data_IF_894075810326
#
_entry.id   IF_894075810326
#
_cell.length_a   1.000
_cell.length_b   1.000
_cell.length_c   1.000
_cell.angle_alpha   90.00
_cell.angle_beta   90.00
_cell.angle_gamma   90.00
#
_symmetry.space_group_name_H-M   'P 1'
#
loop_
_entity.id
_entity.type
_entity.pdbx_description
1 polymer ?
#
# COMPACT_ATOMS: atom_id res chain seq x y z
N UNK A 1 2.89 -10.35 26.47
CA UNK A 1 1.64 -10.40 26.82
C UNK A 1 1.36 -8.56 26.89
N UNK A 2 2.83 -7.89 26.78
CA UNK A 2 2.54 -6.42 27.14
C UNK A 2 2.00 -5.66 25.73
N UNK A 3 2.70 -6.19 24.56
CA UNK A 3 1.91 -6.06 23.13
C UNK A 3 0.90 -5.34 22.96
N UNK A 4 0.24 -6.85 23.39
CA UNK A 4 -1.67 -7.60 22.75
C UNK A 4 -2.31 -6.07 23.77
N UNK A 5 -2.18 -5.96 24.81
CA UNK A 5 -3.03 -5.13 25.72
C UNK A 5 -2.62 -3.71 25.28
N UNK A 6 -1.49 -3.16 24.90
CA UNK A 6 -1.02 -1.76 24.38
C UNK A 6 -2.00 -1.83 23.31
N UNK A 7 -1.97 -2.72 21.93
CA UNK A 7 -2.49 -2.86 20.83
C UNK A 7 -4.32 -2.72 21.16
N UNK A 8 -4.57 -4.01 22.20
CA UNK A 8 -6.14 -3.51 22.56
C UNK A 8 -6.65 -2.22 23.08
N UNK A 9 -5.55 -1.23 23.62
CA UNK A 9 -5.94 0.05 24.38
C UNK A 9 -5.85 0.89 23.08
N UNK A 10 -5.19 1.05 22.52
CA UNK A 10 -5.12 1.57 21.10
C UNK A 10 -6.19 1.87 20.03
N UNK A 11 -7.06 0.30 19.85
CA UNK A 11 -7.63 0.53 19.16
C UNK A 11 -9.04 0.92 20.05
N UNK A 12 -9.48 0.48 21.11
CA UNK A 12 -10.25 0.80 21.98
C UNK A 12 -10.64 2.37 22.10
N UNK A 13 -9.31 2.99 22.16
CA UNK A 13 -9.01 4.54 22.23
C UNK A 13 -9.48 5.36 20.94
N UNK A 14 -8.71 4.53 19.97
CA UNK A 14 -9.24 4.83 18.23
C UNK A 14 -11.35 4.73 17.94
N UNK A 15 -11.25 3.78 18.79
CA UNK A 15 -12.97 3.40 18.46
C UNK A 15 -14.02 4.21 18.90
N UNK A 16 -13.08 4.72 20.33
CA UNK A 16 -14.19 5.72 21.32
C UNK A 16 -14.29 7.16 20.40
N UNK A 17 -12.59 7.40 20.33
CA UNK A 17 -12.48 8.52 19.19
C UNK A 17 -13.13 8.72 17.74
N UNK A 18 -13.66 7.79 17.00
CA UNK A 18 -14.29 7.98 16.34
C UNK A 18 -15.95 7.87 16.63
N UNK A 19 -16.46 7.11 17.55
CA UNK A 19 -17.55 7.56 18.28
C UNK A 19 -18.13 8.87 18.30
N UNK A 20 -16.73 9.26 19.08
CA UNK A 20 -16.93 10.85 19.62
C UNK A 20 -17.06 11.76 18.73
N UNK A 21 -16.62 11.72 17.37
CA UNK A 21 -16.45 12.61 16.27
C UNK A 21 -17.44 12.75 15.38
N UNK A 22 -18.67 11.29 15.96
CA UNK A 22 -19.98 11.04 14.82
C UNK A 22 -20.68 11.59 15.73
N UNK A 23 -21.03 11.74 16.60
CA UNK A 23 -22.13 12.40 17.60
C UNK A 23 -22.83 13.21 17.34
N UNK A 24 -23.59 13.96 17.56
CA UNK A 24 -24.23 14.68 18.12
C UNK A 24 -24.28 15.25 19.09
N UNK A 25 -23.46 16.51 18.77
CA UNK A 25 -23.40 17.45 20.56
C UNK A 25 -24.73 17.13 21.17
N UNK A 26 -25.95 17.53 21.06
CA UNK A 26 -27.12 17.50 21.85
C UNK A 26 -27.88 16.34 22.22
N UNK A 27 -28.07 15.10 21.02
CA UNK A 27 -28.26 13.93 21.26
C UNK A 27 -27.44 12.60 21.89
N UNK A 28 -26.04 13.17 21.00
CA UNK A 28 -25.11 12.31 21.77
C UNK A 28 -25.22 10.86 21.57
N UNK A 29 -26.00 10.84 19.70
CA UNK A 29 -26.05 9.85 19.40
C UNK A 29 -25.57 9.56 17.76
N UNK A 30 -25.11 8.72 17.20
CA UNK A 30 -24.13 7.97 15.57
C UNK A 30 -25.62 8.71 14.75
N UNK A 31 -25.11 9.90 14.22
CA UNK A 31 -25.47 10.28 13.20
C UNK A 31 -25.32 10.06 11.37
N UNK A 32 -26.24 9.87 10.65
CA UNK A 32 -26.04 10.35 10.02
C UNK A 32 -26.20 12.16 9.28
N UNK A 33 -25.21 12.37 8.86
CA UNK A 33 -24.68 13.71 8.57
C UNK A 33 -25.12 14.10 7.53
N UNK A 34 -26.34 14.53 7.04
CA UNK A 34 -26.75 14.98 6.16
C UNK A 34 -25.89 16.44 5.93
N UNK A 35 -24.55 16.99 4.82
CA UNK A 35 -24.11 18.32 4.71
C UNK A 35 -25.18 19.07 4.01
N UNK A 36 -25.00 20.20 4.70
CA UNK A 36 -26.62 21.24 4.21
C UNK A 36 -25.96 22.50 4.13
N UNK A 37 -24.43 22.76 4.79
CA UNK A 37 -24.16 24.36 4.22
C UNK A 37 -22.49 24.13 4.30
N UNK A 38 -21.62 25.07 3.14
CA UNK A 38 -20.50 24.44 3.68
C UNK A 38 -19.84 26.51 2.68
N UNK A 39 -19.28 27.34 4.22
CA UNK A 39 -19.06 27.91 3.71
C UNK A 39 -17.66 28.57 4.49
N UNK A 40 -16.85 29.49 3.53
CA UNK A 40 -15.37 29.44 3.58
C UNK A 40 -15.50 30.54 4.46
N UNK A 41 -14.36 30.73 6.10
CA UNK A 41 -14.88 31.57 6.83
C UNK A 41 -13.33 32.49 7.13
N UNK A 42 -12.26 31.70 6.33
CA UNK A 42 -11.00 32.14 6.52
C UNK A 42 -10.85 31.50 5.22
N UNK A 43 -9.51 32.56 5.27
CA UNK A 43 -8.41 32.52 4.10
C UNK A 43 -6.88 32.68 4.64
N UNK A 44 -5.89 32.01 4.34
CA UNK A 44 -5.05 32.54 4.62
C UNK A 44 -3.76 31.61 3.55
N UNK A 45 -2.28 32.31 3.80
CA UNK A 45 -1.02 32.09 2.39
C UNK A 45 -0.10 31.72 3.88
N UNK A 46 0.66 30.56 3.68
CA UNK A 46 2.11 30.10 4.14
C UNK A 46 2.92 29.99 3.58
N UNK A 47 4.51 30.75 3.75
CA UNK A 47 5.26 30.09 2.97
C UNK A 47 6.07 28.75 3.26
N UNK A 48 5.97 27.51 2.44
CA UNK A 48 6.35 26.31 2.86
C UNK A 48 7.29 25.76 1.65
N UNK A 49 8.48 25.25 2.77
CA UNK A 49 9.71 24.41 2.02
C UNK A 49 9.29 22.70 1.33
N UNK A 50 9.92 22.46 0.63
CA UNK A 50 9.94 21.15 -0.09
C UNK A 50 11.28 20.54 -0.63
N UNK A 51 11.79 19.51 -0.85
CA UNK A 51 12.75 19.01 -1.56
C UNK A 51 12.62 18.05 -2.34
N UNK A 52 12.67 18.13 -3.42
CA UNK A 52 12.14 17.20 -4.65
C UNK A 52 13.49 15.91 -4.15
N UNK A 53 12.47 14.87 -4.43
CA UNK A 53 13.64 13.47 -4.25
C UNK A 53 13.18 12.85 -5.00
N UNK A 54 14.34 12.23 -5.67
CA UNK A 54 15.13 11.48 -6.96
C UNK A 54 15.12 10.30 -6.27
N UNK A 55 14.02 8.83 -6.46
CA UNK A 55 14.00 7.80 -6.30
C UNK A 55 14.48 7.00 -7.11
N UNK A 56 15.79 5.69 -7.25
CA UNK A 56 16.57 4.86 -8.09
C UNK A 56 15.54 3.66 -8.04
N UNK A 57 15.10 2.97 -8.66
CA UNK A 57 14.67 1.64 -8.50
C UNK A 57 15.71 0.86 -9.24
N UNK A 58 15.78 -0.79 -8.82
CA UNK A 58 16.37 -1.94 -9.57
C UNK A 58 15.15 -1.66 -10.51
N UNK A 59 16.21 -2.92 -11.87
CA UNK A 59 15.38 -3.41 -12.91
C UNK A 59 14.38 -4.09 -12.79
N UNK A 60 13.80 -4.93 -11.08
CA UNK A 60 13.14 -5.69 -10.62
C UNK A 60 11.74 -4.15 -10.06
N UNK A 61 11.60 -3.21 -9.99
CA UNK A 61 11.13 -2.20 -10.07
C UNK A 61 10.81 -2.18 -8.56
N UNK A 62 11.27 -2.75 -7.94
CA UNK A 62 10.76 -2.81 -6.56
C UNK A 62 11.28 -2.12 -4.95
N UNK A 63 13.16 -2.70 -5.61
CA UNK A 63 13.72 -2.24 -4.12
C UNK A 63 14.38 -0.73 -4.58
N UNK A 64 13.97 -0.32 -3.63
CA UNK A 64 14.68 1.50 -3.46
C UNK A 64 16.30 1.59 -3.48
N UNK A 65 17.39 1.60 -4.08
CA UNK A 65 18.92 1.21 -4.37
C UNK A 65 19.45 2.79 -3.23
N UNK A 66 18.87 4.07 -3.91
CA UNK A 66 19.25 5.16 -3.05
C UNK A 66 17.87 6.36 -3.18
N UNK A 67 18.08 7.26 -2.22
CA UNK A 67 17.04 8.42 -2.00
C UNK A 67 18.14 9.92 -2.53
N UNK A 68 18.33 10.13 -3.08
CA UNK A 68 18.80 11.85 -3.40
C UNK A 68 17.53 12.71 -3.19
N UNK A 69 18.06 14.01 -2.19
CA UNK A 69 17.29 15.21 -2.22
C UNK A 69 17.32 15.85 -3.13
N UNK A 70 16.82 16.83 -3.75
CA UNK A 70 17.04 17.75 -4.12
C UNK A 70 17.37 19.27 -3.50
N UNK A 71 17.63 20.26 -4.60
CA UNK A 71 17.92 21.99 -3.44
C UNK A 71 16.33 21.92 -2.46
N UNK A 72 16.31 22.80 -1.70
CA UNK A 72 15.41 23.35 -0.81
C UNK A 72 14.45 24.66 -1.59
N UNK A 73 13.25 24.09 -2.11
CA UNK A 73 12.38 24.99 -2.83
C UNK A 73 11.20 25.91 -1.82
N UNK A 74 10.85 26.74 -1.69
CA UNK A 74 10.14 27.30 -1.38
C UNK A 74 8.36 27.49 -2.59
N UNK A 75 6.85 27.41 -1.72
CA UNK A 75 5.82 27.75 -2.59
C UNK A 75 4.87 28.55 -1.46
N UNK A 76 4.51 28.90 -2.23
CA UNK A 76 3.25 30.33 -1.48
C UNK A 76 1.61 29.05 -0.88
N UNK A 77 1.87 27.93 0.29
CA UNK A 77 0.17 26.75 0.58
C UNK A 77 -1.07 28.28 1.03
N UNK A 78 -1.78 27.75 0.00
CA UNK A 78 -2.96 28.37 0.28
C UNK A 78 -4.15 27.57 1.00
N UNK A 79 -4.70 27.79 2.08
CA UNK A 79 -5.53 27.32 2.58
C UNK A 79 -6.96 27.77 2.97
N UNK A 80 -8.14 27.46 2.64
CA UNK A 80 -9.20 27.92 3.25
C UNK A 80 -9.81 27.18 4.41
N UNK A 81 -10.50 27.39 5.36
CA UNK A 81 -11.12 26.92 6.23
C UNK A 81 -12.62 27.16 6.29
N UNK A 82 -13.50 26.03 6.39
CA UNK A 82 -14.49 25.57 5.94
C UNK A 82 -15.31 25.58 7.27
N UNK A 83 -16.73 26.67 7.50
CA UNK A 83 -17.66 25.78 8.36
C UNK A 83 -19.02 25.16 7.71
N UNK A 84 -18.87 23.45 8.03
CA UNK A 84 -19.65 22.87 7.76
C UNK A 84 -20.87 22.50 8.38
N UNK A 85 -22.25 22.85 7.63
CA UNK A 85 -23.29 22.81 8.43
C UNK A 85 -24.05 21.33 8.35
N UNK A 86 -24.29 20.48 9.28
CA UNK A 86 -24.78 19.51 9.23
C UNK A 86 -26.19 19.47 10.31
N UNK A 87 -27.31 18.62 8.99
CA UNK A 87 -28.87 18.49 9.71
C UNK A 87 -28.80 16.79 11.26
N UNK A 88 -29.15 17.60 12.47
CA UNK A 88 -28.97 15.95 12.66
C UNK A 88 -30.57 15.37 12.61
N UNK A 89 -30.96 14.48 12.18
CA UNK A 89 -31.90 13.66 11.55
C UNK A 89 -32.91 13.25 13.10
N UNK A 90 -32.52 13.13 13.97
CA UNK A 90 -33.30 13.47 15.48
C UNK A 90 -33.80 14.54 16.28
N UNK A 91 -32.50 15.08 16.54
CA UNK A 91 -32.96 16.05 17.32
C UNK A 91 -33.33 17.74 16.05
N UNK A 92 -33.26 17.49 14.97
CA UNK A 92 -33.80 18.42 13.43
C UNK A 92 -32.63 19.50 13.79
N UNK A 93 -31.80 20.01 14.77
CA UNK A 93 -30.74 20.83 15.00
C UNK A 93 -29.76 20.59 13.59
N UNK A 94 -29.32 22.17 13.08
CA UNK A 94 -28.06 21.98 12.24
C UNK A 94 -26.63 22.10 13.72
N UNK A 95 -25.96 21.62 12.84
CA UNK A 95 -24.44 21.29 13.80
C UNK A 95 -23.28 21.75 12.68
N UNK A 96 -22.54 22.37 13.07
CA UNK A 96 -21.10 23.20 12.51
C UNK A 96 -20.37 22.34 13.17
N UNK A 97 -18.96 22.35 11.84
CA UNK A 97 -18.08 21.87 12.30
C UNK A 97 -17.04 22.48 11.13
N UNK A 98 -15.68 22.74 11.30
CA UNK A 98 -14.81 23.40 11.15
C UNK A 98 -13.85 22.46 10.50
N UNK A 99 -13.34 22.91 9.03
CA UNK A 99 -12.57 22.33 8.45
C UNK A 99 -11.39 22.96 7.61
N UNK A 100 -10.09 22.39 7.73
CA UNK A 100 -9.14 23.35 7.01
C UNK A 100 -8.74 22.55 5.66
N UNK A 101 -8.72 23.22 4.67
CA UNK A 101 -8.74 22.70 3.13
C UNK A 101 -7.70 23.08 2.15
N UNK A 102 -6.85 22.93 1.95
CA UNK A 102 -5.70 23.04 1.16
C UNK A 102 -5.83 23.41 -0.31
N UNK A 103 -5.76 24.67 -0.81
CA UNK A 103 -6.29 24.97 -2.28
C UNK A 103 -4.92 23.99 -3.44
N UNK A 104 -3.80 23.96 -2.79
CA UNK A 104 -2.75 23.98 -3.87
C UNK A 104 -2.21 22.40 -4.22
N UNK A 105 -3.75 21.80 -4.52
CA UNK A 105 -3.97 20.10 -4.51
C UNK A 105 -3.07 19.88 -5.73
N UNK A 106 -2.79 20.69 -6.42
CA UNK A 106 -2.18 20.31 -7.74
C UNK A 106 -0.48 20.55 -7.69
N UNK A 107 -0.77 21.79 -7.38
CA UNK A 107 1.10 22.26 -6.69
C UNK A 107 1.74 20.90 -5.58
N UNK A 108 0.85 20.54 -4.57
CA UNK A 108 1.26 19.36 -3.89
C UNK A 108 1.38 18.24 -4.43
N UNK A 109 0.44 17.80 -5.36
CA UNK A 109 0.89 16.69 -6.20
C UNK A 109 1.93 16.47 -6.69
N UNK A 110 2.48 17.54 -7.27
CA UNK A 110 3.13 17.59 -8.54
C UNK A 110 5.03 18.14 -7.34
N UNK A 111 4.95 18.62 -6.01
CA UNK A 111 5.99 18.59 -5.38
C UNK A 111 6.12 17.32 -4.05
N UNK A 112 4.99 16.30 -4.48
CA UNK A 112 4.82 15.03 -3.25
C UNK A 112 5.53 14.14 -4.15
N UNK A 113 4.86 14.27 -5.14
CA UNK A 113 5.34 12.77 -6.50
C UNK A 113 6.67 12.76 -7.45
N UNK A 114 7.62 11.60 -6.19
CA UNK A 114 9.30 11.43 -6.55
C UNK A 114 9.29 11.53 -8.10
N UNK A 115 10.32 12.48 -8.56
CA UNK A 115 10.62 11.85 -10.05
C UNK A 115 10.98 10.67 -10.11
N UNK A 116 10.26 9.69 -10.69
CA UNK A 116 10.97 7.99 -10.70
C UNK A 116 12.25 8.15 -11.74
N UNK A 117 13.22 7.94 -11.23
CA UNK A 117 14.40 7.81 -12.68
C UNK A 117 14.90 5.99 -12.64
N UNK A 118 14.31 5.44 -13.83
CA UNK A 118 14.50 4.27 -13.70
C UNK A 118 16.25 3.81 -14.69
N UNK A 119 17.06 3.08 -13.83
CA UNK A 119 18.44 2.88 -14.86
C UNK A 119 18.11 2.16 -16.20
N UNK A 120 18.50 2.66 -16.86
CA UNK A 120 18.39 2.30 -18.41
C UNK A 120 18.87 0.55 -18.47
N UNK A 121 19.06 -0.21 -17.58
CA UNK A 121 19.67 -1.24 -18.35
C UNK A 121 18.24 -1.53 -19.18
N UNK A 122 18.35 -1.73 -20.43
CA UNK A 122 17.47 -2.00 -21.13
C UNK A 122 16.86 -3.70 -20.50
N UNK A 123 15.29 -3.98 -20.43
CA UNK A 123 15.04 -5.61 -20.26
C UNK A 123 14.97 -5.55 -21.86
N UNK A 124 15.75 -7.17 -22.01
CA UNK A 124 15.03 -7.52 -23.26
C UNK A 124 14.23 -7.42 -23.99
N UNK A 125 14.26 -6.80 -25.14
CA UNK A 125 12.81 -6.27 -25.64
C UNK A 125 12.06 -7.59 -25.94
N UNK A 126 10.59 -8.18 -25.52
CA UNK A 126 9.57 -8.56 -25.75
C UNK A 126 8.96 -8.04 -26.64
N UNK A 127 8.71 -8.30 -27.98
CA UNK A 127 7.57 -7.47 -28.94
C UNK A 127 6.42 -8.29 -28.86
N UNK A 128 5.25 -7.37 -27.97
CA UNK A 128 3.94 -7.99 -28.24
C UNK A 128 3.24 -6.55 -27.59
N UNK A 129 2.69 -6.02 -27.85
CA UNK A 129 1.87 -5.13 -28.05
C UNK A 129 0.67 -5.13 -27.21
N UNK A 130 0.53 -4.49 -26.03
CA UNK A 130 -0.61 -4.03 -25.64
C UNK A 130 -0.19 -3.31 -23.88
N UNK A 131 -0.06 -2.38 -23.77
CA UNK A 131 -0.82 -1.37 -22.74
C UNK A 131 -0.11 -1.38 -21.36
N UNK A 132 -0.02 -0.19 -20.43
CA UNK A 132 0.46 -0.53 -19.23
C UNK A 132 -0.22 -1.68 -18.15
N UNK A 133 1.09 -1.89 -17.53
CA UNK A 133 0.61 -2.68 -16.58
C UNK A 133 0.27 -2.44 -15.35
N UNK A 134 -0.59 -2.06 -14.73
CA UNK A 134 -1.38 -1.78 -13.70
C UNK A 134 -1.08 -2.84 -12.49
N UNK A 135 -0.54 -1.81 -11.15
CA UNK A 135 -0.65 -3.19 -10.06
C UNK A 135 -1.66 -4.35 -10.04
N UNK A 136 -1.36 -5.46 -9.88
CA UNK A 136 -2.31 -6.38 -9.66
C UNK A 136 -2.80 -7.10 -8.29
N UNK A 137 -2.95 -6.31 -7.34
CA UNK A 137 -3.50 -6.89 -6.24
C UNK A 137 -5.25 -6.44 -6.34
N UNK A 138 -5.80 -7.59 -7.54
CA UNK A 138 -7.31 -7.26 -7.52
C UNK A 138 -7.94 -8.37 -6.35
N UNK A 139 -8.62 -8.00 -5.26
CA UNK A 139 -9.51 -9.02 -5.17
C UNK A 139 -10.85 -9.41 -5.99
N UNK A 140 -11.34 -10.44 -5.97
CA UNK A 140 -12.42 -11.15 -6.59
C UNK A 140 -14.30 -9.97 -6.44
N UNK A 141 -14.97 -10.34 -6.63
CA UNK A 141 -16.02 -9.51 -6.64
C UNK A 141 -16.43 -10.00 -5.48
N UNK A 142 -16.28 -11.04 -5.01
CA UNK A 142 -15.95 -11.94 -3.87
C UNK A 142 -15.64 -11.20 -2.54
N UNK A 143 -14.51 -10.77 -2.78
CA UNK A 143 -13.95 -10.10 -1.26
C UNK A 143 -12.31 -11.45 -1.56
N UNK A 144 -12.40 -12.51 -2.75
CA UNK A 144 -11.13 -13.55 -2.53
C UNK A 144 -9.98 -13.36 -3.03
N UNK A 145 -9.22 -13.48 -2.24
CA UNK A 145 -7.71 -13.53 -2.78
C UNK A 145 -7.67 -13.70 -4.26
N UNK A 146 -6.95 -13.46 -5.69
CA UNK A 146 -6.83 -14.21 -7.06
C UNK A 146 -5.40 -15.07 -6.38
N UNK A 147 -5.90 -16.71 -7.15
CA UNK A 147 -4.78 -17.19 -7.68
C UNK A 147 -3.53 -16.92 -8.72
N UNK A 148 -2.40 -17.08 -8.20
CA UNK A 148 -1.34 -17.04 -9.16
C UNK A 148 -1.71 -18.04 -10.21
N UNK A 149 -1.67 -16.77 -11.26
CA UNK A 149 -1.64 -17.77 -12.58
C UNK A 149 -0.87 -18.76 -13.22
N UNK A 150 -1.39 -19.84 -13.53
CA UNK A 150 -0.48 -21.06 -14.21
C UNK A 150 0.56 -20.57 -14.65
N UNK A 151 0.60 -19.96 -15.55
CA UNK A 151 1.35 -19.18 -16.82
C UNK A 151 2.62 -18.89 -15.96
N UNK A 152 2.29 -17.80 -14.48
CA UNK A 152 3.34 -17.53 -14.01
C UNK A 152 3.90 -18.24 -13.22
N UNK A 153 3.07 -19.50 -12.60
CA UNK A 153 3.62 -20.17 -11.87
C UNK A 153 4.57 -21.14 -13.33
N UNK A 154 4.57 -21.59 -14.22
CA UNK A 154 5.45 -22.29 -14.90
C UNK A 154 6.30 -21.51 -15.59
N UNK A 155 6.44 -20.04 -15.85
CA UNK A 155 7.35 -19.76 -15.97
C UNK A 155 8.30 -19.29 -14.98
N UNK A 156 7.74 -19.10 -13.81
CA UNK A 156 8.73 -19.24 -11.91
C UNK A 156 9.28 -20.42 -11.92
N UNK A 157 9.23 -21.53 -12.57
CA UNK A 157 9.81 -22.99 -12.53
C UNK A 157 10.61 -23.28 -13.65
N UNK A 158 10.48 -22.88 -14.84
CA UNK A 158 11.64 -22.61 -15.83
C UNK A 158 12.38 -21.22 -15.50
N UNK A 159 12.15 -20.48 -14.74
CA UNK A 159 13.28 -19.60 -14.22
C UNK A 159 14.32 -19.94 -13.54
N UNK A 160 14.21 -20.55 -12.41
CA UNK A 160 14.86 -21.33 -11.23
C UNK A 160 15.47 -22.45 -11.26
N UNK A 161 14.46 -23.61 -12.37
CA UNK A 161 15.09 -24.91 -12.08
C UNK A 161 14.88 -25.48 -13.33
N UNK A 162 14.97 -24.66 -14.41
CA UNK A 162 14.91 -25.10 -16.02
C UNK A 162 14.13 -25.68 -16.56
N UNK A 163 14.36 -26.76 -17.53
CA UNK A 163 13.22 -27.97 -17.79
C UNK A 163 13.33 -28.75 -16.88
N UNK A 164 14.03 -28.88 -16.07
CA UNK A 164 13.87 -29.93 -14.39
C UNK A 164 12.91 -30.57 -13.71
N UNK A 165 12.47 -31.89 -14.21
CA UNK A 165 11.50 -31.83 -12.97
C UNK A 165 11.48 -31.95 -11.71
N UNK A 166 12.30 -31.75 -11.10
CA UNK A 166 12.50 -32.03 -9.89
C UNK A 166 13.67 -30.22 -9.72
N UNK A 167 13.50 -29.60 -8.57
CA UNK A 167 14.41 -28.62 -8.05
C UNK A 167 14.31 -28.27 -6.52
N UNK A 168 15.39 -27.76 -5.90
CA UNK A 168 15.62 -27.68 -4.40
C UNK A 168 14.41 -26.44 -4.05
N UNK A 169 13.73 -26.44 -2.89
CA UNK A 169 13.16 -25.91 -2.18
C UNK A 169 14.20 -24.58 -2.17
N UNK A 170 13.62 -23.57 -2.28
CA UNK A 170 14.73 -21.97 -1.81
C UNK A 170 15.12 -21.77 -0.29
N UNK A 171 14.24 -22.13 0.58
CA UNK A 171 14.38 -22.17 1.37
C UNK A 171 14.79 -23.34 2.39
N UNK A 172 14.08 -24.98 2.72
CA UNK A 172 14.89 -25.85 3.59
C UNK A 172 15.82 -26.45 2.18
N UNK A 173 16.02 -25.95 1.03
CA UNK A 173 16.63 -27.22 -0.38
C UNK A 173 16.24 -28.39 0.06
N UNK A 174 14.96 -29.08 0.47
CA UNK A 174 14.64 -30.15 0.35
C UNK A 174 13.69 -30.27 -1.35
N UNK A 175 13.62 -31.54 -1.84
CA UNK A 175 13.63 -31.79 -3.67
C UNK A 175 11.72 -31.52 -4.01
N UNK A 176 11.72 -30.22 -3.97
CA UNK A 176 10.15 -29.97 -4.94
C UNK A 176 10.46 -30.53 -6.20
N UNK A 177 9.07 -31.09 -6.78
CA UNK A 177 8.58 -31.70 -8.51
C UNK A 177 7.71 -30.13 -8.67
N UNK A 178 7.67 -30.23 -10.15
CA UNK A 178 7.09 -29.09 -10.74
C UNK A 178 5.68 -29.04 -10.45
N UNK A 179 4.98 -30.24 -10.03
CA UNK A 179 3.48 -30.32 -10.07
C UNK A 179 3.28 -30.30 -8.45
N UNK A 180 4.17 -30.25 -7.52
CA UNK A 180 3.83 -29.91 -5.44
C UNK A 180 4.52 -28.80 -5.35
N UNK A 181 5.45 -28.03 -6.28
CA UNK A 181 5.45 -26.91 -5.43
C UNK A 181 5.03 -25.50 -5.62
N UNK A 182 5.10 -24.97 -4.33
CA UNK A 182 4.47 -23.75 -4.31
C UNK A 182 5.24 -22.19 -4.93
N UNK A 183 4.16 -21.88 -5.42
CA UNK A 183 5.20 -19.88 -5.29
C UNK A 183 5.24 -19.45 -4.13
N UNK A 184 5.94 -18.96 -3.58
CA UNK A 184 6.30 -18.57 -2.31
C UNK A 184 6.30 -17.00 -2.80
N UNK A 185 6.08 -15.97 -1.85
CA UNK A 185 6.30 -14.57 -2.17
C UNK A 185 7.63 -13.94 -0.96
N UNK A 186 8.31 -13.73 -1.70
CA UNK A 186 9.51 -12.46 -1.47
C UNK A 186 9.08 -11.88 -0.27
N UNK A 187 8.50 -10.65 -0.21
CA UNK A 187 7.54 -9.85 0.37
C UNK A 187 6.02 -10.48 0.06
N UNK A 188 5.42 -10.60 1.49
CA UNK A 188 3.91 -11.80 1.40
C UNK A 188 3.15 -10.49 0.72
N UNK A 189 2.43 -10.57 0.38
CA UNK A 189 1.05 -10.53 -0.57
C UNK A 189 0.06 -9.70 0.28
N UNK A 190 -0.05 -9.96 2.45
CA UNK A 190 -0.23 -9.01 3.11
C UNK A 190 0.22 -7.75 3.35
N UNK A 191 1.76 -7.63 2.96
CA UNK A 191 2.40 -6.27 2.70
C UNK A 191 2.84 -5.84 1.48
N UNK A 192 1.25 -5.55 0.64
CA UNK A 192 1.93 -5.55 -0.82
C UNK A 192 2.55 -6.07 -1.60
N UNK A 193 3.17 -7.38 -1.53
CA UNK A 193 4.07 -8.24 -1.99
C UNK A 193 3.38 -8.49 -3.95
N UNK A 194 4.32 -8.37 -4.69
CA UNK A 194 3.59 -8.65 -6.13
C UNK A 194 3.30 -10.03 -6.45
N UNK A 195 2.81 -10.14 -7.40
CA UNK A 195 2.99 -11.90 -8.25
C UNK A 195 3.74 -12.00 -9.33
N UNK A 196 4.67 -10.50 -9.43
CA UNK A 196 6.02 -10.92 -10.20
C UNK A 196 6.61 -12.32 -10.00
N UNK A 197 7.44 -12.71 -11.11
CA UNK A 197 8.14 -13.44 -10.85
C UNK A 197 9.40 -13.21 -10.11
N UNK A 198 9.70 -11.97 -10.24
CA UNK A 198 11.15 -11.47 -9.27
C UNK A 198 10.79 -11.38 -7.93
N UNK A 199 9.18 -11.23 -7.14
CA UNK A 199 9.06 -11.41 -5.64
C UNK A 199 8.37 -12.74 -5.64
N UNK A 200 8.84 -13.73 -6.87
CA UNK A 200 8.69 -15.28 -6.18
C UNK A 200 9.84 -16.22 -6.11
N UNK A 201 9.35 -17.19 -5.57
CA UNK A 201 10.37 -18.33 -5.04
C UNK A 201 9.84 -19.39 -5.51
N UNK A 202 10.47 -20.49 -5.92
CA UNK A 202 9.51 -22.21 -5.86
C UNK A 202 10.08 -22.56 -4.56
N UNK A 203 9.29 -22.60 -3.43
CA UNK A 203 9.03 -23.34 -1.97
C UNK A 203 8.52 -24.54 -2.17
N UNK A 204 8.54 -25.69 -0.96
CA UNK A 204 7.74 -26.82 -0.64
C UNK A 204 6.38 -25.75 0.24
N UNK A 205 5.13 -26.94 -0.10
CA UNK A 205 4.00 -26.71 0.55
C UNK A 205 4.20 -26.34 2.28
N UNK A 206 5.35 -27.48 2.98
CA UNK A 206 5.61 -26.76 4.45
C UNK A 206 6.04 -25.38 4.78
N UNK A 207 7.39 -25.11 3.93
CA UNK A 207 7.69 -24.02 4.14
C UNK A 207 7.12 -22.46 3.72
N UNK A 208 5.99 -23.01 2.65
CA UNK A 208 4.85 -21.60 2.67
C UNK A 208 3.86 -21.59 3.45
N UNK A 209 3.60 -22.62 3.94
CA UNK A 209 2.54 -22.35 5.32
C UNK A 209 3.60 -21.51 6.43
N UNK A 210 4.27 -22.39 7.16
CA UNK A 210 5.05 -21.77 8.46
C UNK A 210 5.44 -20.29 7.75
N UNK A 211 5.81 -20.19 7.13
CA UNK A 211 6.30 -18.93 6.02
C UNK A 211 5.10 -17.38 7.04
N UNK A 212 3.69 -17.66 6.07
CA UNK A 212 2.83 -16.89 6.86
C UNK A 212 3.01 -15.39 6.58
N UNK A 213 3.12 -14.44 6.95
CA UNK A 213 3.12 -13.03 6.58
C UNK A 213 4.50 -12.49 6.70
N UNK A 214 5.35 -13.16 7.41
CA UNK A 214 6.85 -13.42 7.29
C UNK A 214 7.62 -13.35 5.86
N UNK A 215 8.59 -12.12 5.81
CA UNK A 215 9.04 -11.89 4.83
C UNK A 215 9.84 -13.35 4.52
N UNK A 216 10.04 -13.76 3.40
CA UNK A 216 10.71 -14.98 2.66
C UNK A 216 12.23 -15.38 3.24
N UNK A 217 12.98 -14.08 2.75
CA UNK A 217 14.32 -14.20 3.47
C UNK A 217 14.96 -14.13 4.47
N UNK A 218 13.69 -13.24 5.35
CA UNK A 218 13.99 -13.60 6.82
C UNK A 218 13.36 -14.73 7.49
N UNK A 219 12.42 -15.61 7.05
CA UNK A 219 12.33 -16.46 7.58
C UNK A 219 13.16 -17.49 7.71
N UNK A 220 13.48 -17.73 5.79
CA UNK A 220 14.67 -18.96 5.65
C UNK A 220 15.68 -18.46 6.60
N UNK A 221 16.54 -17.15 7.08
CA UNK A 221 17.30 -16.83 7.84
C UNK A 221 17.35 -17.26 9.31
N UNK A 222 16.25 -17.35 9.63
CA UNK A 222 16.07 -17.18 11.06
C UNK A 222 15.71 -18.63 11.18
N UNK A 223 15.08 -19.71 10.32
CA UNK A 223 15.17 -20.70 10.66
C UNK A 223 16.27 -21.89 9.72
N UNK A 224 16.80 -21.74 8.92
CA UNK A 224 17.40 -22.71 7.71
C UNK A 224 18.67 -21.84 7.36
#
# INVERSE_FOLDING_TARGET
>A
MQIASVVALLIAGGITFLFYQNQCPKCKRIFSLKKVSDEIIKEWEEPKQYKEKTIYYYSDGFTEKDVKYGTTKTFTARFEKHKEGFNCKICGETHYKTKDVFLNKNDWLRITTPNKVTTSIKPPKVDFGIGAFEPTYYEDKRGKRKSIPASVKKNLWLRYNGKKYKGPCYVCKEIIDIHNFEAGHVIPASKDGSDNISNLRPICKSCNRSMSDTNLNEFKKNYY
#
